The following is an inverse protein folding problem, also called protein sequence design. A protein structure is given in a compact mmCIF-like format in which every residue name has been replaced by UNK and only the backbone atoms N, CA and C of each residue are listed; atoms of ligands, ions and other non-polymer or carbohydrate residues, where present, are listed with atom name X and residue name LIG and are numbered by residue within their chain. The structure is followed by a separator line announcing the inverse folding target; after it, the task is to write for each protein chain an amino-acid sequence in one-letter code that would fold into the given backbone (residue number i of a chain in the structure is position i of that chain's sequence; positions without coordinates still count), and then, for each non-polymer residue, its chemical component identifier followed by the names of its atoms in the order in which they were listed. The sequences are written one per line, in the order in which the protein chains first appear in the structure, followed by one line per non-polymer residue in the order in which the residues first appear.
data_IF_618612630699
#
_entry.id   IF_618612630699
#
_cell.length_a   1.000
_cell.length_b   1.000
_cell.length_c   1.000
_cell.angle_alpha   90.00
_cell.angle_beta   90.00
_cell.angle_gamma   90.00
#
_symmetry.space_group_name_H-M   'P 1'
#
loop_
_entity.id
_entity.type
_entity.pdbx_description
1 polymer ?
#
# COMPACT_ATOMS: atom_id res chain seq x y z
N UNK A 1 -42.00 -16.92 -11.58
CA UNK A 1 -41.15 -15.32 -11.64
C UNK A 1 -40.01 -16.44 -9.95
N UNK A 2 -38.32 -16.78 -10.97
CA UNK A 2 -37.85 -17.70 -10.23
C UNK A 2 -37.76 -17.26 -8.74
N UNK A 3 -36.80 -17.86 -8.15
CA UNK A 3 -36.56 -17.74 -6.78
C UNK A 3 -34.96 -17.93 -6.94
N UNK A 4 -34.46 -16.71 -6.44
CA UNK A 4 -32.80 -16.59 -6.97
C UNK A 4 -32.34 -17.20 -5.24
N UNK A 5 -31.69 -18.62 -5.49
CA UNK A 5 -31.38 -19.38 -4.18
C UNK A 5 -29.94 -18.76 -3.88
N UNK A 6 -29.64 -18.79 -2.49
CA UNK A 6 -28.72 -18.36 -1.93
C UNK A 6 -26.98 -19.28 -2.52
N UNK A 7 -26.22 -18.44 -3.33
CA UNK A 7 -25.16 -19.17 -3.98
C UNK A 7 -24.55 -19.46 -2.38
N UNK A 8 -24.02 -21.21 -3.03
CA UNK A 8 -23.26 -21.34 -1.64
C UNK A 8 -21.66 -20.92 -2.10
N UNK A 9 -21.85 -20.35 -0.36
CA UNK A 9 -19.80 -19.44 -0.08
C UNK A 9 -19.57 -20.95 -0.05
N UNK A 10 -19.08 -20.76 -1.44
CA UNK A 10 -17.61 -21.64 -1.57
C UNK A 10 -16.62 -20.56 -0.83
N UNK A 11 -15.40 -21.45 -0.50
CA UNK A 11 -14.47 -20.88 0.63
C UNK A 11 -14.23 -20.27 -0.55
N UNK A 12 -13.89 -18.58 0.12
CA UNK A 12 -12.96 -17.67 -0.52
C UNK A 12 -11.89 -18.14 -0.20
N UNK A 13 -10.80 -18.55 -1.35
CA UNK A 13 -9.71 -18.50 -0.60
C UNK A 13 -9.14 -16.76 -0.25
N UNK A 14 -8.05 -16.58 0.72
CA UNK A 14 -7.88 -15.31 1.25
C UNK A 14 -7.92 -14.30 -0.23
N UNK A 15 -7.98 -13.35 -0.13
CA UNK A 15 -7.59 -12.42 -1.61
C UNK A 15 -5.86 -12.52 -1.38
N UNK A 16 -5.01 -12.28 -2.25
CA UNK A 16 -3.68 -12.80 -2.28
C UNK A 16 -3.68 -10.81 -1.64
N UNK A 17 -2.14 -10.71 -0.68
CA UNK A 17 -1.80 -9.60 -0.06
C UNK A 17 -1.25 -8.96 -1.31
N UNK A 18 -0.84 -8.01 -0.96
CA UNK A 18 -0.62 -6.51 -1.78
C UNK A 18 0.42 -5.35 -1.05
N UNK A 19 1.38 -5.07 -1.96
CA UNK A 19 2.21 -4.19 -1.77
C UNK A 19 2.10 -3.15 -2.82
N UNK A 20 1.67 -1.74 -2.53
CA UNK A 20 1.60 -0.66 -3.06
C UNK A 20 2.49 0.39 -3.07
N UNK A 21 3.65 0.60 -4.60
CA UNK A 21 4.01 1.73 -3.78
C UNK A 21 3.77 3.29 -4.03
N UNK A 22 3.21 3.77 -3.61
CA UNK A 22 3.10 5.38 -3.57
C UNK A 22 3.81 6.29 -3.87
N UNK A 23 4.36 6.49 -5.13
CA UNK A 23 5.21 7.37 -5.44
C UNK A 23 4.73 8.90 -5.49
N UNK A 24 5.21 9.98 -5.22
CA UNK A 24 4.35 11.39 -5.26
C UNK A 24 5.82 12.22 -5.56
N UNK A 25 5.65 13.21 -6.17
CA UNK A 25 6.70 14.35 -6.93
C UNK A 25 6.04 15.32 -6.72
N UNK A 26 7.31 16.40 -6.08
CA UNK A 26 7.36 17.62 -5.83
C UNK A 26 6.49 18.22 -6.52
N UNK A 27 6.30 18.39 -8.16
CA UNK A 27 5.88 18.74 -8.84
C UNK A 27 4.27 19.06 -8.78
N UNK A 28 3.59 18.32 -7.64
CA UNK A 28 2.25 18.38 -7.42
C UNK A 28 1.97 18.65 -6.43
N UNK A 29 1.15 19.57 -6.09
CA UNK A 29 0.99 19.76 -4.42
C UNK A 29 0.39 18.55 -3.75
N UNK A 30 1.40 18.87 -2.46
CA UNK A 30 0.88 17.64 -1.31
C UNK A 30 -0.57 17.68 -1.17
N UNK A 31 -1.19 16.57 -1.10
CA UNK A 31 -2.71 16.50 -1.30
C UNK A 31 -3.49 15.77 -1.75
N UNK A 32 -2.96 16.36 -3.54
CA UNK A 32 -3.03 16.29 -4.85
C UNK A 32 -2.92 14.94 -5.39
N UNK A 33 -3.59 13.61 -4.72
CA UNK A 33 -3.12 12.67 -5.14
C UNK A 33 -4.71 12.08 -5.69
N UNK A 34 -4.05 11.18 -6.65
CA UNK A 34 -5.33 10.50 -7.91
C UNK A 34 -6.61 9.81 -6.73
N UNK A 35 -7.68 9.74 -7.06
CA UNK A 35 -8.60 9.00 -6.45
C UNK A 35 -8.25 7.28 -6.32
N UNK A 36 -7.49 6.42 -7.29
CA UNK A 36 -6.68 5.44 -6.76
C UNK A 36 -5.88 5.45 -5.41
N UNK A 37 -5.08 6.29 -5.93
CA UNK A 37 -4.51 6.29 -4.41
C UNK A 37 -4.50 6.59 -3.38
N UNK A 38 -5.59 8.15 -2.77
CA UNK A 38 -6.36 8.05 -1.60
C UNK A 38 -7.12 6.52 -1.42
N UNK A 39 -7.78 5.66 -2.07
CA UNK A 39 -8.65 4.75 -1.91
C UNK A 39 -7.01 3.32 -1.36
N UNK A 40 -5.98 3.47 -2.15
CA UNK A 40 -5.11 2.14 -1.38
C UNK A 40 -5.06 2.53 -0.35
N UNK A 41 -4.84 4.02 0.22
CA UNK A 41 -4.39 4.91 1.28
C UNK A 41 -5.44 4.37 2.54
N UNK A 42 -6.46 4.77 2.05
CA UNK A 42 -7.69 4.48 2.77
C UNK A 42 -8.05 3.39 3.18
N UNK A 43 -7.59 2.17 2.28
CA UNK A 43 -8.38 0.44 2.64
C UNK A 43 -6.97 -0.11 3.46
N UNK A 44 -5.85 0.37 3.36
CA UNK A 44 -4.54 -0.29 3.41
C UNK A 44 -4.27 -0.56 4.73
N UNK A 45 -3.94 -2.19 5.44
CA UNK A 45 -3.70 -2.46 6.27
C UNK A 45 -2.64 -1.78 7.55
N UNK A 46 -1.88 -1.22 6.32
CA UNK A 46 -0.87 -0.14 7.10
C UNK A 46 -0.08 0.48 5.73
N UNK A 47 0.27 1.68 6.41
CA UNK A 47 0.62 2.65 5.10
C UNK A 47 2.19 2.85 6.28
N UNK A 48 3.00 3.23 5.18
CA UNK A 48 4.51 3.31 5.78
C UNK A 48 5.21 4.17 4.93
N UNK A 49 6.13 5.26 5.78
CA UNK A 49 7.37 6.00 4.89
C UNK A 49 8.40 5.83 5.67
N UNK A 50 9.32 6.22 4.89
CA UNK A 50 11.25 5.51 5.50
C UNK A 50 11.31 7.19 5.70
N UNK A 51 10.58 8.15 5.14
CA UNK A 51 11.21 9.77 5.98
C UNK A 51 9.90 10.38 6.60
N UNK A 52 10.04 10.57 7.90
CA UNK A 52 9.52 11.40 8.88
C UNK A 52 8.86 13.22 7.77
N UNK A 53 9.47 13.12 7.64
CA UNK A 53 9.46 14.96 6.65
C UNK A 53 9.09 14.84 5.88
N UNK A 54 8.50 13.58 5.05
CA UNK A 54 7.61 13.78 3.68
C UNK A 54 6.74 14.52 3.68
N UNK A 55 6.85 15.29 2.54
CA UNK A 55 5.78 16.21 2.40
C UNK A 55 4.45 16.07 2.41
N UNK A 56 4.37 15.02 2.08
CA UNK A 56 2.46 14.18 1.65
C UNK A 56 2.21 13.69 3.36
N UNK A 57 3.00 13.68 4.45
CA UNK A 57 2.63 13.09 5.43
C UNK A 57 1.89 14.28 6.83
N UNK A 58 1.76 15.42 6.21
CA UNK A 58 0.78 16.32 7.12
C UNK A 58 -0.70 16.30 6.53
N UNK A 59 -0.69 15.83 5.37
CA UNK A 59 -2.58 15.87 4.52
C UNK A 59 -3.34 14.38 4.84
N UNK A 60 -1.64 13.14 4.55
CA UNK A 60 -2.35 12.12 5.41
C UNK A 60 -2.87 11.93 6.89
N UNK A 61 -2.10 12.15 7.86
CA UNK A 61 -2.87 12.49 9.12
C UNK A 61 -3.87 13.24 8.98
N UNK A 62 -3.67 14.75 8.77
CA UNK A 62 -5.30 15.28 8.36
C UNK A 62 -6.81 14.15 7.91
N UNK A 63 -6.33 13.54 7.12
CA UNK A 63 -7.13 13.11 6.33
C UNK A 63 -7.63 11.16 7.20
N UNK A 64 -6.88 11.41 8.47
CA UNK A 64 -6.94 10.35 9.88
C UNK A 64 -5.90 9.37 9.19
N UNK A 65 -5.13 8.88 8.10
CA UNK A 65 -4.49 7.90 7.42
C UNK A 65 -3.16 8.16 8.57
N UNK A 66 -3.21 7.05 9.35
CA UNK A 66 -2.02 6.66 10.36
C UNK A 66 -0.51 5.82 9.28
N UNK A 67 0.76 6.80 9.80
CA UNK A 67 1.84 6.24 8.82
C UNK A 67 2.88 6.17 9.82
N UNK A 68 2.96 4.70 9.82
CA UNK A 68 4.56 4.55 10.56
C UNK A 68 5.95 4.40 10.18
N UNK A 69 6.26 5.42 10.71
CA UNK A 69 8.11 5.89 10.30
C UNK A 69 9.13 4.51 10.23
N UNK A 70 9.10 4.56 8.82
CA UNK A 70 9.97 2.81 9.17
C UNK A 70 10.48 2.43 7.36
N UNK A 71 11.08 1.65 7.86
CA UNK A 71 12.12 1.48 5.97
C UNK A 71 12.17 -0.25 5.87
N UNK A 72 11.04 -1.00 6.25
CA UNK A 72 11.24 -2.44 6.13
C UNK A 72 11.83 -3.05 5.04
N UNK A 73 12.36 -4.15 4.66
CA UNK A 73 13.11 -5.05 3.34
C UNK A 73 12.05 -5.18 2.83
N UNK A 74 12.34 -5.55 2.07
CA UNK A 74 11.41 -6.40 1.08
C UNK A 74 10.71 -7.53 0.96
N UNK A 75 11.56 -8.78 1.87
CA UNK A 75 10.73 -9.65 2.75
C UNK A 75 9.74 -9.22 3.82
N UNK A 76 10.31 -8.31 4.64
CA UNK A 76 9.67 -7.93 5.75
C UNK A 76 7.46 -7.53 5.17
N UNK A 77 7.90 -6.59 3.83
CA UNK A 77 7.12 -6.25 3.20
C UNK A 77 5.64 -7.33 2.66
N UNK A 78 6.39 -7.98 1.83
CA UNK A 78 6.30 -9.57 1.65
C UNK A 78 5.15 -10.24 2.20
N UNK A 79 5.81 -10.43 4.05
CA UNK A 79 5.62 -11.02 5.01
C UNK A 79 4.52 -10.54 5.67
N UNK A 80 4.32 -8.95 5.73
CA UNK A 80 3.09 -8.19 6.08
C UNK A 80 2.05 -8.30 5.44
N UNK A 81 2.53 -8.46 4.41
CA UNK A 81 1.12 -8.99 3.02
C UNK A 81 0.36 -10.03 3.09
N UNK A 82 0.72 -11.26 4.44
CA UNK A 82 0.44 -12.17 4.43
C UNK A 82 -0.84 -12.59 4.66
N UNK A 83 -2.05 -13.36 4.36
CA UNK A 83 -2.97 -13.24 4.79
C UNK A 83 -4.41 -12.42 4.31
N UNK A 84 -3.54 -11.88 3.14
CA UNK A 84 -4.19 -10.81 2.32
C UNK A 84 -4.24 -9.03 2.91
N UNK A 85 -3.26 -8.98 3.78
CA UNK A 85 -3.42 -7.39 3.81
C UNK A 85 -2.42 -6.87 3.31
N UNK A 86 -3.17 -5.29 2.93
CA UNK A 86 -2.16 -4.72 1.75
C UNK A 86 -1.27 -3.47 2.28
N UNK A 87 -0.45 -3.41 2.20
CA UNK A 87 0.75 -2.17 2.96
C UNK A 87 0.53 -1.38 2.01
N UNK A 88 0.81 -0.20 1.46
CA UNK A 88 1.18 0.97 1.31
C UNK A 88 2.28 1.34 1.60
N UNK A 89 3.24 2.02 0.73
CA UNK A 89 4.73 2.53 1.10
C UNK A 89 4.42 3.83 0.23
N UNK A 90 4.52 4.60 0.70
CA UNK A 90 4.85 6.20 0.57
C UNK A 90 6.00 6.67 0.65
N UNK A 91 6.36 6.87 -1.03
CA UNK A 91 7.69 7.75 -1.18
C UNK A 91 8.05 8.94 -1.82
N UNK A 92 9.28 9.24 -2.33
CA UNK A 92 9.87 10.38 -3.13
C UNK A 92 9.32 9.90 -4.64
N UNK A 93 9.73 10.98 -5.23
CA UNK A 93 9.68 10.84 -6.90
C UNK A 93 10.79 10.22 -7.10
N UNK A 94 11.53 10.14 -6.33
CA UNK A 94 12.86 9.08 -6.77
C UNK A 94 12.55 8.03 -6.67
N UNK A 95 11.68 7.60 -5.82
CA UNK A 95 11.10 6.35 -5.95
C UNK A 95 12.01 5.44 -4.56
N UNK A 96 12.31 4.24 -4.22
CA UNK A 96 12.89 3.28 -3.08
C UNK A 96 13.70 2.66 -3.78
N UNK A 97 14.69 2.21 -4.33
CA UNK A 97 15.67 1.06 -5.56
C UNK A 97 15.82 0.01 -4.84
N UNK A 98 16.44 -0.01 -3.19
CA UNK A 98 16.62 -0.61 -2.90
C UNK A 98 15.33 -1.70 -2.36
N UNK A 99 14.37 -1.41 -2.23
CA UNK A 99 13.15 -2.40 -1.79
C UNK A 99 12.73 -2.68 -3.00
N UNK A 100 12.79 -1.47 -4.08
CA UNK A 100 12.21 -2.45 -5.33
C UNK A 100 13.03 -3.77 -6.10
N UNK A 101 14.36 -3.21 -5.86
CA UNK A 101 14.91 -4.05 -6.44
C UNK A 101 15.15 -5.25 -5.23
N UNK A 102 14.93 -5.32 -4.24
CA UNK A 102 14.67 -6.88 -3.29
C UNK A 102 13.33 -6.88 -3.59
N UNK A 103 11.86 -6.38 -3.54
CA UNK A 103 11.06 -7.05 -4.64
C UNK A 103 11.21 -7.82 -6.07
N UNK A 104 11.88 -7.45 -6.88
CA UNK A 104 12.69 -8.13 -8.15
C UNK A 104 12.96 -9.21 -8.10
N UNK A 105 13.63 -9.57 -7.29
CA UNK A 105 14.95 -10.40 -6.78
C UNK A 105 13.90 -11.94 -5.70
N UNK A 106 12.93 -11.17 -5.08
CA UNK A 106 12.02 -12.19 -4.41
C UNK A 106 10.87 -12.72 -5.56
N UNK A 107 10.44 -11.77 -6.29
CA UNK A 107 9.65 -12.21 -7.80
C UNK A 107 9.88 -13.20 -8.82
N UNK A 108 11.59 -13.85 -8.68
CA UNK A 108 12.34 -13.90 -9.59
C UNK A 108 13.48 -15.70 -9.19
N UNK A 109 12.88 -15.60 -7.98
CA UNK A 109 12.55 -16.98 -7.07
C UNK A 109 11.99 -17.82 -6.77
#
# INVERSE_FOLDING_TARGET
MNATSPEAVAGQAPAPGRVVLLTTSHRVAPGLLSWPAWQALRTADRVLCADGAHPQLPYLREAGIRVDESAPTAEELVDACAGGHTVVVVATGEGEPALTDGLARLAGS
#
